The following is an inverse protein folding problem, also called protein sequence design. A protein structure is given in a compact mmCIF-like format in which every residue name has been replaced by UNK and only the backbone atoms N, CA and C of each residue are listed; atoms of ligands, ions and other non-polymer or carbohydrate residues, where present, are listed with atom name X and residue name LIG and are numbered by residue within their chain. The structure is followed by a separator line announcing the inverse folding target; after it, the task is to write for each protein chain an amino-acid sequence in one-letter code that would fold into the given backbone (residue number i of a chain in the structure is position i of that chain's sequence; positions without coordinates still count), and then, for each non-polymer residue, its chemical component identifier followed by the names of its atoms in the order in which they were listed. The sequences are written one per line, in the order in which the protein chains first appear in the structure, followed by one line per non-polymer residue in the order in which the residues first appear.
data_IF_050336374806
#
_entry.id   IF_050336374806
#
_cell.length_a   1.000
_cell.length_b   1.000
_cell.length_c   1.000
_cell.angle_alpha   90.00
_cell.angle_beta   90.00
_cell.angle_gamma   90.00
#
_symmetry.space_group_name_H-M   'P 1'
#
loop_
_entity.id
_entity.type
_entity.pdbx_description
1 polymer ?
#
# COMPACT_ATOMS: atom_id res chain seq x y z
N UNK A 1 -12.14 8.09 2.75
CA UNK A 1 -13.43 6.85 2.43
C UNK A 1 -12.40 6.21 1.99
N UNK A 2 -11.33 5.89 1.12
CA UNK A 2 -10.68 4.76 0.65
C UNK A 2 -10.13 4.53 2.06
N UNK A 3 -9.26 5.32 2.36
CA UNK A 3 -8.41 4.87 3.31
C UNK A 3 -8.84 4.34 4.42
N UNK A 4 -10.08 5.00 4.75
CA UNK A 4 -11.01 4.07 5.73
C UNK A 4 -11.22 3.03 5.85
N UNK A 5 -11.58 2.60 4.46
CA UNK A 5 -12.19 0.54 4.32
C UNK A 5 -10.95 0.00 3.75
N UNK A 6 -9.65 0.90 3.78
CA UNK A 6 -8.21 0.52 4.06
C UNK A 6 -8.22 -0.39 5.12
N UNK A 7 -8.03 0.87 6.21
CA UNK A 7 -7.79 0.48 7.45
C UNK A 7 -8.85 -0.11 8.17
N UNK A 8 -10.22 -0.05 8.21
CA UNK A 8 -11.10 -1.46 8.32
C UNK A 8 -10.61 -2.77 8.04
N UNK A 9 -10.64 -2.67 6.88
CA UNK A 9 -9.81 -3.99 6.33
C UNK A 9 -8.93 -4.73 6.83
N UNK A 10 -8.02 -4.18 6.95
CA UNK A 10 -6.55 -4.41 7.51
C UNK A 10 -6.46 -4.84 8.93
N UNK A 11 -7.51 -4.08 9.73
CA UNK A 11 -7.46 -4.13 10.90
C UNK A 11 -7.66 -4.96 11.08
N UNK A 12 -9.32 -5.63 10.90
CA UNK A 12 -10.08 -6.69 10.55
C UNK A 12 -8.69 -7.98 10.92
N UNK A 13 -8.03 -7.95 10.08
CA UNK A 13 -7.22 -9.33 9.66
C UNK A 13 -6.14 -9.27 10.66
N UNK A 14 -5.16 -8.29 10.71
CA UNK A 14 -4.11 -8.28 11.16
C UNK A 14 -3.72 -7.42 12.71
N UNK A 15 -5.25 -6.58 13.09
CA UNK A 15 -5.56 -6.16 14.14
C UNK A 15 -4.20 -5.39 14.95
N UNK A 16 -3.52 -5.41 16.02
CA UNK A 16 -2.29 -4.72 16.60
C UNK A 16 -1.15 -5.32 15.61
N UNK A 17 -1.07 -5.98 14.57
CA UNK A 17 0.29 -6.02 14.33
C UNK A 17 0.63 -4.87 12.87
N UNK A 18 -1.07 -3.96 12.97
CA UNK A 18 -1.20 -3.26 12.03
C UNK A 18 -0.30 -1.62 12.24
N UNK A 19 0.33 -0.84 11.52
CA UNK A 19 1.30 0.08 12.14
C UNK A 19 1.12 1.12 10.87
N UNK A 20 1.14 2.88 11.08
CA UNK A 20 1.49 3.96 10.22
C UNK A 20 2.65 4.01 9.73
N UNK A 21 3.20 4.34 9.13
CA UNK A 21 4.91 4.48 8.70
C UNK A 21 4.54 5.60 8.86
N UNK A 22 5.63 6.73 9.55
CA UNK A 22 5.55 8.36 9.38
C UNK A 22 7.03 8.44 9.77
N UNK A 23 8.29 8.27 8.80
CA UNK A 23 9.34 9.04 9.38
C UNK A 23 10.17 9.58 8.03
N UNK A 24 10.10 10.47 7.51
CA UNK A 24 10.56 11.12 6.14
C UNK A 24 9.91 10.77 5.06
N UNK A 25 9.26 9.24 5.20
CA UNK A 25 8.28 8.90 4.00
C UNK A 25 7.07 8.37 4.75
N UNK A 26 5.82 8.96 3.87
CA UNK A 26 4.61 8.34 4.76
C UNK A 26 4.17 7.04 3.73
N UNK A 27 4.18 5.94 4.69
CA UNK A 27 3.04 4.37 4.05
C UNK A 27 1.74 4.23 4.75
N UNK A 28 0.84 4.54 4.48
CA UNK A 28 -0.37 4.52 4.99
C UNK A 28 -0.54 3.43 5.70
N UNK A 29 -0.58 2.26 5.67
CA UNK A 29 -0.72 0.81 6.24
C UNK A 29 0.91 0.08 6.32
N UNK A 30 1.23 -0.44 7.09
CA UNK A 30 2.27 -1.11 7.16
C UNK A 30 2.33 -2.84 8.27
N UNK A 31 2.35 -3.55 7.97
CA UNK A 31 2.05 -4.73 8.67
C UNK A 31 3.59 -5.53 8.70
N UNK A 32 4.48 -5.10 10.13
CA UNK A 32 5.67 -5.37 9.67
C UNK A 32 5.89 -7.10 9.77
N UNK A 33 4.97 -7.75 10.34
CA UNK A 33 5.07 -9.24 10.96
C UNK A 33 4.55 -9.95 9.99
N UNK A 34 4.15 -9.34 8.17
CA UNK A 34 3.37 -10.02 7.05
C UNK A 34 4.54 -9.01 5.95
N UNK A 35 5.59 -8.47 6.17
CA UNK A 35 6.51 -7.54 5.62
C UNK A 35 5.39 -6.85 4.14
N UNK A 36 4.16 -6.85 4.64
CA UNK A 36 3.47 -5.91 3.95
C UNK A 36 3.15 -4.60 4.21
N UNK A 37 3.11 -3.65 2.87
CA UNK A 37 2.71 -2.21 3.02
C UNK A 37 1.87 -2.02 2.15
N UNK A 38 0.85 -1.11 2.25
CA UNK A 38 -0.47 -0.65 1.61
C UNK A 38 -0.44 1.17 1.31
N UNK A 39 -0.69 1.50 0.20
CA UNK A 39 -1.29 2.62 -0.15
C UNK A 39 -1.99 2.75 -0.11
N UNK A 40 -3.23 3.72 -0.14
CA UNK A 40 -4.32 4.24 -0.61
C UNK A 40 -4.41 5.64 -1.35
N UNK A 41 -4.71 5.31 -3.04
CA UNK A 41 -4.52 6.63 -3.50
C UNK A 41 -5.96 6.32 -4.54
N UNK A 42 -6.64 7.47 -4.60
CA UNK A 42 -8.40 6.95 -5.39
C UNK A 42 -7.76 6.89 -6.63
N UNK A 43 -6.72 7.46 -7.59
CA UNK A 43 -6.42 6.85 -8.93
C UNK A 43 -5.60 6.93 -8.96
N UNK A 44 -4.80 6.40 -9.96
CA UNK A 44 -3.15 6.24 -10.74
C UNK A 44 -3.09 6.78 -12.18
N UNK A 45 -4.13 8.16 -12.57
CA UNK A 45 -3.65 8.81 -13.26
C UNK A 45 -3.04 10.21 -13.26
N UNK A 46 -2.69 10.50 -11.77
CA UNK A 46 -1.92 11.67 -11.34
C UNK A 46 -0.41 11.51 -11.35
N UNK A 47 0.74 11.30 -12.52
CA UNK A 47 2.35 11.37 -12.37
C UNK A 47 2.85 11.57 -11.22
N UNK A 48 2.87 12.62 -10.79
CA UNK A 48 3.01 12.80 -9.76
C UNK A 48 2.50 12.22 -7.93
N UNK A 49 1.67 12.08 -8.14
CA UNK A 49 0.83 10.99 -6.95
C UNK A 49 1.30 9.58 -6.81
N UNK A 50 1.90 8.69 -8.32
CA UNK A 50 2.18 7.67 -8.11
C UNK A 50 3.54 7.89 -8.16
N UNK A 51 4.24 9.06 -8.70
CA UNK A 51 5.62 8.49 -8.29
C UNK A 51 5.81 8.82 -6.63
N UNK A 52 5.34 9.57 -5.80
CA UNK A 52 5.19 9.82 -4.24
C UNK A 52 5.04 8.78 -3.41
N UNK A 53 3.60 7.90 -4.05
CA UNK A 53 3.48 6.72 -3.53
C UNK A 53 4.41 5.54 -3.47
N UNK A 54 4.88 5.58 -4.93
CA UNK A 54 6.09 4.99 -5.18
C UNK A 54 7.18 4.60 -4.36
N UNK A 55 7.30 5.98 -4.29
CA UNK A 55 8.96 6.25 -3.75
C UNK A 55 8.78 6.29 -2.32
N UNK A 56 7.88 6.26 -1.66
CA UNK A 56 7.76 5.86 -0.39
C UNK A 56 7.45 3.60 0.29
N UNK A 57 6.87 3.42 -0.97
CA UNK A 57 7.01 1.78 -0.52
C UNK A 57 8.50 1.32 -0.76
N UNK A 58 9.25 1.96 -1.78
CA UNK A 58 10.61 1.53 -2.55
C UNK A 58 11.54 2.06 -1.01
N UNK A 59 11.05 3.29 -0.58
CA UNK A 59 12.12 3.74 0.77
C UNK A 59 11.53 2.49 2.04
N UNK A 60 10.69 2.72 1.58
CA UNK A 60 10.48 1.50 3.04
C UNK A 60 10.87 0.06 2.97
N UNK A 61 10.83 -0.41 1.95
CA UNK A 61 11.51 -1.57 1.02
C UNK A 61 12.97 -1.77 1.60
N UNK A 62 13.73 -0.38 1.33
CA UNK A 62 15.16 -0.51 1.51
C UNK A 62 15.35 -0.31 2.55
N UNK A 63 14.72 0.22 3.77
CA UNK A 63 14.39 -0.31 5.40
C UNK A 63 14.20 -1.42 6.05
N UNK A 64 13.15 -1.52 6.10
CA UNK A 64 12.63 -3.40 6.21
C UNK A 64 12.29 -3.88 4.67
N UNK A 65 12.63 -5.09 4.47
CA UNK A 65 12.34 -5.32 3.49
C UNK A 65 11.05 -5.99 3.13
N UNK A 66 10.18 -5.62 2.16
CA UNK A 66 8.71 -6.09 2.15
C UNK A 66 8.54 -7.15 1.37
N UNK A 67 7.99 -8.03 1.85
CA UNK A 67 7.24 -9.37 1.45
C UNK A 67 6.07 -8.76 -0.12
N UNK A 68 5.27 -7.38 0.63
CA UNK A 68 4.22 -7.85 -1.28
C UNK A 68 4.00 -5.74 -0.41
N UNK A 69 3.94 -5.05 -1.34
CA UNK A 69 3.56 -3.68 -1.24
C UNK A 69 2.25 -3.62 -2.64
N UNK A 70 1.49 -2.83 -2.23
CA UNK A 70 0.29 -2.69 -2.62
C UNK A 70 -0.13 -1.32 -2.56
N UNK A 71 -0.85 -0.85 -4.01
CA UNK A 71 -1.42 0.41 -4.05
C UNK A 71 -3.01 0.45 -4.07
N UNK A 72 -3.95 0.50 -3.43
CA UNK A 72 -5.42 0.27 -3.11
C UNK A 72 -5.95 1.29 -3.82
N UNK A 73 -6.89 1.46 -4.82
CA UNK A 73 -7.23 2.93 -5.81
C UNK A 73 -8.76 2.14 -5.70
N UNK A 74 -9.26 3.47 -6.67
CA UNK A 74 -10.89 2.99 -6.30
C UNK A 74 -11.46 2.01 -7.91
N UNK A 75 -10.44 2.05 -8.91
CA UNK A 75 -10.82 1.62 -10.02
C UNK A 75 -9.52 0.60 -10.24
N UNK A 76 -8.63 1.16 -10.69
CA UNK A 76 -7.13 0.96 -11.56
C UNK A 76 -6.75 -0.46 -10.79
N UNK A 77 -5.99 -1.28 -12.02
CA UNK A 77 -5.54 -2.22 -11.76
C UNK A 77 -4.58 -2.34 -12.72
N UNK A 78 -3.41 -2.71 -11.70
CA UNK A 78 -1.52 -3.17 -12.38
C UNK A 78 -0.84 -3.28 -11.93
N UNK A 79 0.41 -3.11 -12.52
CA UNK A 79 1.62 -3.73 -11.88
C UNK A 79 2.52 -2.82 -11.81
N UNK A 80 3.42 -2.52 -10.35
CA UNK A 80 4.70 -1.44 -10.89
C UNK A 80 5.76 -1.86 -10.59
N UNK A 81 6.72 -2.42 -11.30
CA UNK A 81 7.79 -2.87 -10.70
C UNK A 81 9.25 -1.24 -10.82
N UNK A 82 9.35 -1.56 -9.13
CA UNK A 82 10.62 -0.14 -9.54
C UNK A 82 12.08 -0.67 -8.13
N UNK A 83 12.73 -0.38 -8.58
CA UNK A 83 14.07 -1.36 -8.03
C UNK A 83 14.26 -2.39 -7.18
N UNK A 84 13.97 -3.63 -7.91
CA UNK A 84 13.51 -4.57 -8.05
C UNK A 84 12.18 -4.28 -6.56
N UNK A 85 11.07 -3.96 -6.30
CA UNK A 85 10.09 -4.20 -5.87
C UNK A 85 8.98 -4.24 -6.65
N UNK A 86 8.19 -5.13 -6.38
CA UNK A 86 6.61 -5.36 -7.31
C UNK A 86 5.62 -4.95 -6.69
N UNK A 87 5.07 -3.82 -7.17
CA UNK A 87 3.83 -3.30 -6.69
C UNK A 87 3.14 -3.35 -6.95
N UNK A 88 1.68 -3.79 -6.61
CA UNK A 88 0.44 -4.53 -7.06
C UNK A 88 -0.37 -2.99 -7.31
N UNK A 89 -1.14 -2.95 -8.18
CA UNK A 89 -2.03 -1.96 -8.11
C UNK A 89 -3.50 -2.55 -7.74
N UNK A 90 -4.46 -2.39 -6.54
CA UNK A 90 -5.61 -2.90 -6.68
C UNK A 90 -6.94 -2.10 -6.91
N UNK A 91 -8.05 -2.34 -7.15
CA UNK A 91 -9.14 -2.01 -7.16
C UNK A 91 -9.82 -2.27 -5.64
N UNK A 92 -10.46 -1.55 -4.77
CA UNK A 92 -10.79 -1.28 -3.36
C UNK A 92 -11.71 -2.91 -3.55
N UNK A 93 -12.65 -2.91 -4.28
CA UNK A 93 -13.67 -3.69 -4.69
C UNK A 93 -13.36 -4.99 -4.24
N UNK A 94 -12.40 -5.29 -5.17
CA UNK A 94 -11.53 -6.60 -5.46
C UNK A 94 -10.69 -7.06 -4.65
N UNK A 95 -10.04 -5.94 -3.97
CA UNK A 95 -8.73 -6.31 -2.60
C UNK A 95 -9.88 -7.17 -1.48
N UNK A 96 -11.21 -6.10 -1.30
CA UNK A 96 -11.51 -6.26 -0.05
C UNK A 96 -12.67 -7.76 -0.15
N UNK A 97 -12.90 -8.38 -1.28
CA UNK A 97 -13.14 -9.57 -1.69
C UNK A 97 -12.55 -10.78 -1.03
N UNK A 98 -11.07 -10.22 -1.33
CA UNK A 98 -9.62 -11.49 -1.09
C UNK A 98 -9.00 -11.55 0.21
N UNK A 99 -9.73 -10.63 1.14
CA UNK A 99 -9.36 -10.51 2.11
C UNK A 99 -10.22 -11.07 3.45
#
# INVERSE_FOLDING_TARGET
MLENLCAITLYKKYGKGLYYYNRNIEVDFYVPDEGLAVQASYQMSDEETIEREVKALVALHGLYPLKRAMIITYEDEGEIVRDGLKIEIRPAWKWVLEC
#
